data_IF_373326222280
#
_entry.id   IF_373326222280
#
_cell.length_a   1.000
_cell.length_b   1.000
_cell.length_c   1.000
_cell.angle_alpha   90.00
_cell.angle_beta   90.00
_cell.angle_gamma   90.00
#
_symmetry.space_group_name_H-M   'P 1'
#
loop_
_entity.id
_entity.type
_entity.pdbx_description
1 polymer ?
#
# COMPACT_ATOMS: atom_id res chain seq x y z
N UNK A 1 1.72 15.02 9.73
CA UNK A 1 0.98 16.43 9.22
C UNK A 1 -0.71 15.54 9.14
N UNK A 2 -1.29 16.49 9.59
CA UNK A 2 -2.83 16.03 8.70
C UNK A 2 -3.25 15.48 7.46
N UNK A 3 -2.73 15.36 6.37
CA UNK A 3 -2.73 14.43 5.06
C UNK A 3 -2.15 13.51 5.17
N UNK A 4 -1.15 13.35 6.10
CA UNK A 4 -0.44 11.97 6.83
C UNK A 4 -1.52 10.93 7.44
N UNK A 5 -2.15 11.85 8.36
CA UNK A 5 -2.67 11.24 9.17
C UNK A 5 -4.10 10.91 8.70
N UNK A 6 -5.02 11.42 7.54
CA UNK A 6 -5.74 10.86 7.00
C UNK A 6 -5.52 9.27 6.18
N UNK A 7 -4.36 8.83 5.71
CA UNK A 7 -4.37 8.10 5.20
C UNK A 7 -4.00 7.17 6.19
N UNK A 8 -3.18 6.96 6.80
CA UNK A 8 -2.46 6.42 7.92
C UNK A 8 -3.50 4.71 8.20
N UNK A 9 -5.03 5.12 8.54
CA UNK A 9 -5.72 4.11 9.18
C UNK A 9 -5.79 3.21 8.04
N UNK A 10 -5.84 3.30 6.34
CA UNK A 10 -6.45 1.82 5.74
C UNK A 10 -5.47 2.25 4.69
N UNK A 11 -4.37 2.90 4.63
CA UNK A 11 -3.47 3.26 3.20
C UNK A 11 -2.19 2.03 3.09
N UNK A 12 -1.90 1.67 2.12
CA UNK A 12 0.05 1.55 2.10
C UNK A 12 0.49 2.72 1.95
N UNK A 13 1.54 2.25 2.46
CA UNK A 13 2.50 3.47 2.29
C UNK A 13 3.81 2.32 2.53
N UNK A 14 4.38 2.79 1.02
CA UNK A 14 5.82 2.70 0.62
C UNK A 14 6.81 3.35 0.48
N UNK A 15 7.92 2.71 0.57
CA UNK A 15 8.98 3.53 -0.08
C UNK A 15 9.30 3.60 -1.18
N UNK A 16 9.59 4.77 -1.90
CA UNK A 16 10.04 5.25 -2.75
C UNK A 16 11.25 6.07 -3.36
N UNK A 17 11.38 6.46 -4.89
CA UNK A 17 12.17 7.55 -4.99
C UNK A 17 11.61 8.25 -6.04
N UNK A 18 11.63 9.26 -5.84
CA UNK A 18 11.24 9.96 -7.38
C UNK A 18 12.27 10.47 -8.08
N UNK A 19 12.19 9.58 -9.26
CA UNK A 19 13.00 9.74 -10.43
C UNK A 19 12.90 11.08 -11.10
N UNK A 20 12.11 11.57 -11.65
CA UNK A 20 12.05 13.27 -11.99
C UNK A 20 10.31 13.40 -11.89
N UNK A 21 10.42 14.72 -12.49
CA UNK A 21 8.85 15.21 -12.00
C UNK A 21 7.67 13.84 -12.69
N UNK A 22 6.88 13.54 -12.10
CA UNK A 22 5.66 12.72 -12.50
C UNK A 22 6.37 11.28 -12.74
N UNK A 23 7.27 11.07 -12.14
CA UNK A 23 7.46 9.64 -12.60
C UNK A 23 8.60 9.55 -11.04
N UNK A 24 7.91 8.21 -10.33
CA UNK A 24 8.28 7.54 -9.11
C UNK A 24 8.51 6.13 -9.29
N UNK A 25 9.45 5.94 -7.93
CA UNK A 25 10.10 4.13 -8.49
C UNK A 25 9.64 3.66 -7.39
N UNK A 26 9.16 2.37 -6.93
CA UNK A 26 8.36 1.68 -6.22
C UNK A 26 8.26 0.51 -6.38
N UNK A 27 8.47 -0.53 -5.40
CA UNK A 27 8.09 -2.36 -5.52
C UNK A 27 9.07 -2.06 -6.90
N UNK A 28 10.34 -1.55 -7.32
CA UNK A 28 11.07 -2.72 -8.30
C UNK A 28 10.40 -2.44 -9.65
N UNK A 29 9.64 -0.79 -9.84
CA UNK A 29 9.32 -0.66 -11.14
C UNK A 29 8.88 1.11 -11.17
N UNK A 30 8.58 1.32 -12.61
CA UNK A 30 8.70 3.21 -12.11
C UNK A 30 7.11 2.89 -12.76
N UNK A 31 6.11 3.93 -12.07
CA UNK A 31 5.40 4.37 -12.70
C UNK A 31 5.03 6.01 -12.59
N UNK A 32 4.11 6.26 -13.63
CA UNK A 32 3.86 7.55 -13.96
C UNK A 32 3.14 8.31 -12.34
N UNK A 33 2.87 9.52 -12.06
CA UNK A 33 2.39 9.85 -11.04
C UNK A 33 1.72 11.44 -11.52
N UNK A 34 1.27 11.98 -10.69
CA UNK A 34 1.06 13.46 -10.82
C UNK A 34 1.40 14.42 -9.72
N UNK A 35 2.31 14.04 -9.33
CA UNK A 35 3.60 15.12 -8.04
C UNK A 35 4.71 15.59 -9.15
N UNK A 36 4.97 16.41 -8.22
CA UNK A 36 6.41 17.32 -8.70
C UNK A 36 6.87 17.96 -7.79
N UNK A 37 7.86 18.18 -8.12
CA UNK A 37 8.29 19.27 -6.98
C UNK A 37 9.77 18.66 -6.32
N UNK A 38 9.71 17.65 -6.12
CA UNK A 38 11.06 16.67 -4.90
C UNK A 38 11.94 16.98 -6.22
N UNK A 39 13.23 16.98 -5.25
CA UNK A 39 14.66 16.01 -5.96
C UNK A 39 14.46 15.39 -6.81
N UNK A 40 15.50 15.37 -8.06
CA UNK A 40 15.79 13.80 -8.82
C UNK A 40 16.36 12.84 -7.38
N UNK A 41 15.88 11.89 -7.29
CA UNK A 41 16.49 10.77 -6.77
C UNK A 41 16.37 11.01 -5.65
N UNK A 42 14.69 11.62 -5.06
CA UNK A 42 14.67 11.65 -3.53
C UNK A 42 14.17 10.32 -3.08
N UNK A 43 14.26 9.88 -1.27
CA UNK A 43 13.66 8.99 -1.35
C UNK A 43 12.19 9.71 -0.72
N UNK A 44 11.31 8.86 -1.08
CA UNK A 44 9.61 9.41 -0.71
C UNK A 44 8.92 8.43 -0.14
N UNK A 45 8.10 8.61 0.20
CA UNK A 45 6.63 7.93 0.68
C UNK A 45 5.85 8.04 -0.22
N UNK A 46 5.55 6.61 -0.97
CA UNK A 46 3.97 6.42 -1.53
C UNK A 46 3.36 5.80 -1.17
N UNK A 47 1.74 7.09 -1.23
CA UNK A 47 0.64 6.15 -0.39
C UNK A 47 -0.39 6.08 -1.47
N UNK A 48 -1.06 5.10 -1.75
CA UNK A 48 -2.20 4.14 -2.14
C UNK A 48 -3.09 3.54 -1.00
N UNK A 49 -3.99 4.61 -1.44
CA UNK A 49 -5.36 3.79 -0.74
C UNK A 49 -6.10 2.34 -1.27
N UNK A 50 -6.54 1.58 -0.24
CA UNK A 50 -6.79 0.29 -0.30
C UNK A 50 -7.86 0.00 -2.04
N UNK A 51 -9.20 1.12 -2.17
CA UNK A 51 -9.75 0.95 -3.06
C UNK A 51 -9.51 1.60 -4.19
N UNK A 52 -8.29 2.13 -4.32
CA UNK A 52 -7.76 2.49 -5.23
C UNK A 52 -6.91 1.59 -6.50
N UNK A 53 -6.20 0.66 -5.95
CA UNK A 53 -5.72 -0.14 -6.58
C UNK A 53 -7.07 -1.26 -7.06
N UNK A 54 -6.56 -1.32 -8.47
CA UNK A 54 -7.49 -2.38 -9.19
C UNK A 54 -6.85 -3.73 -9.39
N UNK A 55 -8.04 -4.94 -8.76
CA UNK A 55 -7.18 -6.42 -9.40
C UNK A 55 -7.40 -6.79 -10.96
N UNK A 56 -6.57 -6.83 -11.09
CA UNK A 56 -6.74 -7.39 -12.92
C UNK A 56 -5.96 -8.43 -13.47
N UNK A 57 -5.83 -9.34 -14.50
CA UNK A 57 -5.13 -10.55 -14.63
C UNK A 57 -3.73 -10.28 -14.93
N UNK A 58 -2.65 -11.19 -14.61
CA UNK A 58 -1.60 -11.10 -13.80
C UNK A 58 -0.65 -10.00 -15.22
N UNK A 59 -1.13 -10.72 -16.17
CA UNK A 59 -0.69 -10.25 -17.85
C UNK A 59 -0.79 -8.28 -18.08
N UNK A 60 -2.03 -7.86 -16.95
CA UNK A 60 -2.45 -6.73 -17.15
C UNK A 60 -1.73 -6.20 -15.98
N UNK A 61 -1.53 -6.36 -15.38
CA UNK A 61 -0.86 -5.52 -13.94
C UNK A 61 0.02 -4.99 -13.90
N UNK A 62 0.63 -3.73 -13.25
CA UNK A 62 2.00 -3.26 -13.17
C UNK A 62 2.51 -4.16 -11.96
N UNK A 63 1.69 -4.30 -10.86
CA UNK A 63 2.39 -5.35 -9.87
C UNK A 63 1.93 -6.65 -9.63
N UNK A 64 2.51 -8.11 -9.77
CA UNK A 64 1.85 -9.09 -9.03
C UNK A 64 2.05 -9.68 -7.84
N UNK A 65 1.09 -10.36 -7.38
CA UNK A 65 1.72 -10.60 -5.86
C UNK A 65 0.28 -11.69 -6.05
N UNK A 66 0.70 -12.52 -4.65
CA UNK A 66 -0.33 -13.34 -4.62
C UNK A 66 -1.15 -13.36 -3.24
N UNK A 67 -2.37 -13.98 -3.10
CA UNK A 67 -3.70 -13.30 -2.57
C UNK A 67 -3.27 -14.24 -0.49
N UNK A 68 -3.24 -13.31 0.47
CA UNK A 68 -2.41 -14.04 1.48
C UNK A 68 -3.72 -14.17 1.99
N UNK A 69 -5.15 -12.98 2.35
CA UNK A 69 -6.12 -13.41 3.20
C UNK A 69 -7.08 -12.87 1.96
N UNK A 70 -8.69 -12.89 2.69
CA UNK A 70 -9.71 -12.32 1.82
C UNK A 70 -10.71 -12.28 3.26
N UNK A 71 -10.90 -11.34 3.41
CA UNK A 71 -11.72 -10.53 4.38
C UNK A 71 -13.64 -9.79 4.05
N UNK A 72 -14.52 -10.53 4.09
CA UNK A 72 -15.78 -10.35 3.83
C UNK A 72 -16.08 -9.32 4.31
N UNK A 73 -16.38 -7.73 4.54
CA UNK A 73 -16.91 -6.85 4.87
C UNK A 73 -18.48 -6.10 5.17
N UNK A 74 -18.98 -6.90 4.34
CA UNK A 74 -20.45 -6.68 3.98
C UNK A 74 -20.66 -6.34 2.41
N UNK A 75 -19.96 -5.32 1.94
CA UNK A 75 -20.10 -4.71 0.78
C UNK A 75 -19.17 -5.29 -0.19
N UNK A 76 -17.89 -5.30 0.27
CA UNK A 76 -16.58 -5.63 -0.13
C UNK A 76 -15.53 -6.12 0.41
N UNK A 77 -14.59 -6.75 -0.17
CA UNK A 77 -13.94 -7.57 0.49
C UNK A 77 -12.41 -7.18 0.47
N UNK A 78 -11.97 -6.88 1.89
CA UNK A 78 -10.79 -6.26 2.21
C UNK A 78 -9.60 -7.61 2.07
N UNK A 79 -8.70 -7.48 0.89
CA UNK A 79 -7.56 -8.46 0.34
C UNK A 79 -6.02 -8.07 0.68
N UNK A 80 -5.42 -8.93 1.17
CA UNK A 80 -3.84 -8.87 1.87
C UNK A 80 -3.19 -9.51 0.70
N UNK A 81 -2.45 -8.95 -0.01
CA UNK A 81 -1.62 -9.40 -0.93
C UNK A 81 -0.05 -9.28 -0.94
N UNK A 82 0.51 -10.51 -1.17
CA UNK A 82 2.02 -10.58 -1.02
C UNK A 82 2.63 -10.55 -2.97
N UNK A 83 3.15 -8.96 -2.37
CA UNK A 83 3.99 -8.30 -3.75
C UNK A 83 5.44 -8.47 -3.08
N UNK A 84 5.93 -9.80 -3.66
CA UNK A 84 7.51 -9.73 -3.20
C UNK A 84 8.17 -9.61 -1.94
N UNK A 85 7.23 -10.06 -0.95
CA UNK A 85 7.50 -9.45 0.36
C UNK A 85 6.65 -8.77 1.23
N UNK A 86 6.10 -7.55 0.48
CA UNK A 86 5.72 -6.79 0.80
C UNK A 86 3.92 -6.88 1.02
N UNK A 87 3.19 -6.81 2.14
CA UNK A 87 2.02 -7.47 2.01
C UNK A 87 0.91 -5.38 1.74
N UNK A 88 0.05 -5.97 0.61
CA UNK A 88 -0.83 -4.91 0.01
C UNK A 88 -2.22 -4.68 1.05
N UNK A 89 -2.59 -4.20 1.19
CA UNK A 89 -3.88 -3.92 1.39
C UNK A 89 -5.04 -3.32 0.42
N UNK A 90 -6.49 -3.92 0.09
CA UNK A 90 -7.16 -3.70 -0.76
C UNK A 90 -8.18 -4.03 -0.44
N UNK A 91 -9.29 -3.03 -1.27
CA UNK A 91 -10.38 -3.41 -1.12
C UNK A 91 -11.45 -3.31 -2.80
N UNK A 92 -11.65 -4.38 -2.73
CA UNK A 92 -13.11 -4.71 -4.38
C UNK A 92 -13.94 -5.28 -4.23
N UNK A 93 -14.90 -5.30 -4.77
CA UNK A 93 -16.20 -5.54 -4.97
C UNK A 93 -16.48 -7.18 -5.31
N UNK A 94 -14.96 -7.33 -6.02
CA UNK A 94 -14.84 -8.79 -6.98
C UNK A 94 -14.36 -9.95 -5.75
N UNK A 95 -14.51 -10.58 -6.05
CA UNK A 95 -14.14 -11.81 -5.29
C UNK A 95 -12.70 -12.61 -6.01
N UNK A 96 -11.19 -12.76 -4.96
CA UNK A 96 -10.54 -13.74 -5.03
C UNK A 96 -10.42 -14.51 -4.39
N UNK A 97 -9.88 -15.59 -4.24
CA UNK A 97 -9.17 -16.91 -3.37
C UNK A 97 -7.95 -16.72 -2.78
N UNK A 98 -7.81 -16.99 -1.83
CA UNK A 98 -6.52 -17.16 -1.00
C UNK A 98 -5.90 -18.06 -1.83
N UNK A 99 -3.98 -17.54 -1.92
CA UNK A 99 -3.49 -18.39 -3.00
C UNK A 99 -3.58 -17.52 -4.66
N UNK A 100 -4.26 -17.42 -4.76
CA UNK A 100 -4.20 -16.89 -6.61
C UNK A 100 -3.50 -15.64 -6.28
N UNK A 101 -2.61 -15.80 -7.37
CA UNK A 101 -2.00 -14.58 -8.17
C UNK A 101 -2.75 -13.86 -8.91
N UNK A 102 -2.67 -12.69 -8.47
CA UNK A 102 -3.56 -11.39 -9.51
C UNK A 102 -2.69 -10.63 -9.22
N UNK A 103 -2.81 -9.46 -10.84
CA UNK A 103 -2.11 -8.39 -11.05
C UNK A 103 -3.01 -6.78 -10.37
N UNK A 104 -2.03 -6.33 -10.15
CA UNK A 104 -2.81 -4.93 -9.56
C UNK A 104 -2.23 -3.88 -10.80
N UNK A 105 -3.53 -2.96 -10.93
CA UNK A 105 -2.88 -1.34 -11.38
C UNK A 105 -3.49 -0.75 -10.70
N UNK A 106 -2.69 0.53 -11.15
CA UNK A 106 -2.77 1.99 -10.08
C UNK A 106 -2.94 2.67 -11.40
N UNK A 107 -3.92 3.62 -11.26
CA UNK A 107 -3.88 4.94 -11.95
C UNK A 107 -3.05 5.89 -11.29
N UNK A 108 -2.34 6.81 -12.07
CA UNK A 108 -1.46 7.75 -12.12
C UNK A 108 -1.98 8.86 -10.76
N UNK A 109 -3.21 9.15 -11.06
CA UNK A 109 -3.77 9.80 -9.96
C UNK A 109 -3.81 8.99 -8.39
N UNK A 110 -3.82 7.93 -8.74
CA UNK A 110 -4.29 7.21 -6.87
C UNK A 110 -3.08 6.73 -6.75
N UNK A 111 -1.50 7.43 -7.35
CA UNK A 111 -0.26 7.07 -6.56
C UNK A 111 0.23 8.46 -5.88
N UNK A 112 0.21 8.65 -4.41
CA UNK A 112 0.24 9.83 -3.43
C UNK A 112 2.01 9.87 -3.16
N UNK A 113 2.62 11.15 -3.88
CA UNK A 113 4.02 11.11 -2.96
C UNK A 113 3.93 12.32 -2.15
N UNK A 114 4.75 11.59 -0.77
CA UNK A 114 4.86 12.48 0.09
C UNK A 114 6.67 12.77 0.63
N UNK A 115 6.76 13.46 1.12
CA UNK A 115 8.48 13.45 1.83
C UNK A 115 8.00 12.23 2.74
N UNK A 116 9.20 11.76 2.67
CA UNK A 116 9.91 10.48 4.05
C UNK A 116 9.26 11.19 4.90
N UNK A 117 8.65 9.37 5.69
CA UNK A 117 8.04 10.15 6.98
C UNK A 117 8.51 8.82 8.36
N UNK A 118 8.52 9.02 9.24
CA UNK A 118 8.72 7.69 10.14
C UNK A 118 7.79 6.69 9.85
N UNK A 119 6.49 7.11 9.29
CA UNK A 119 5.37 5.96 9.22
C UNK A 119 5.63 5.03 8.15
N UNK A 120 6.38 5.47 6.97
CA UNK A 120 6.40 4.22 5.75
C UNK A 120 6.75 2.69 6.25
N UNK A 121 7.62 2.54 7.37
CA UNK A 121 8.13 0.86 7.75
C UNK A 121 6.96 0.86 8.92
N UNK A 122 6.06 2.04 9.71
CA UNK A 122 5.08 1.29 10.43
C UNK A 122 3.71 1.17 10.00
N UNK A 123 2.94 1.48 9.15
CA UNK A 123 1.94 1.42 8.39
C UNK A 123 1.69 1.19 7.56
N UNK A 124 2.58 1.28 6.44
CA UNK A 124 2.20 0.87 5.40
C UNK A 124 2.85 -0.49 4.66
N UNK A 125 3.04 -1.72 5.58
CA UNK A 125 3.50 -3.19 5.38
C UNK A 125 2.42 -4.15 6.00
N UNK A 126 1.82 -4.87 5.25
CA UNK A 126 0.49 -5.75 6.00
C UNK A 126 1.04 -6.88 6.55
N UNK A 127 2.29 -7.48 6.35
CA UNK A 127 3.00 -8.67 6.30
C UNK A 127 2.40 -9.73 7.49
N UNK A 128 2.40 -8.53 8.73
CA UNK A 128 1.98 -9.29 10.29
C UNK A 128 0.63 -8.85 10.36
N UNK A 129 0.25 -8.47 9.53
CA UNK A 129 -1.36 -7.82 9.81
C UNK A 129 -2.52 -8.67 10.33
N UNK A 130 -2.07 -10.14 10.76
CA UNK A 130 -3.22 -10.66 12.00
C UNK A 130 -2.42 -10.83 13.20
N UNK A 131 -1.19 -10.89 13.16
CA UNK A 131 -0.18 -11.18 14.39
C UNK A 131 0.07 -9.86 15.27
N UNK A 132 -0.07 -8.47 14.12
CA UNK A 132 -0.47 -7.25 14.68
C UNK A 132 -1.68 -6.97 15.73
N UNK A 133 -3.12 -7.25 14.56
CA UNK A 133 -4.02 -6.94 15.55
C UNK A 133 -4.18 -7.52 16.73
N UNK A 134 -3.97 -8.59 16.65
CA UNK A 134 -3.87 -9.47 18.25
C UNK A 134 -3.11 -8.74 19.11
N UNK A 135 -1.30 -8.23 18.40
CA UNK A 135 -0.67 -7.45 19.32
C UNK A 135 -0.96 -6.06 20.00
N UNK A 136 -1.93 -5.43 18.86
CA UNK A 136 -1.95 -4.04 19.25
C UNK A 136 -2.73 -3.74 20.27
N UNK A 137 -3.27 -4.44 20.80
CA UNK A 137 -4.46 -4.63 22.07
C UNK A 137 -3.43 -4.79 23.64
N UNK A 138 -2.25 -5.06 23.85
CA UNK A 138 -1.09 -4.91 24.41
C UNK A 138 -0.52 -3.71 24.37
N UNK A 139 0.34 -3.82 23.13
CA UNK A 139 1.39 -2.93 22.93
C UNK A 139 0.71 -1.85 22.35
N UNK A 140 -0.32 -1.56 21.82
CA UNK A 140 -0.64 0.06 21.97
C UNK A 140 -0.62 0.86 22.91
N UNK A 141 -0.87 0.34 24.35
CA UNK A 141 -0.67 1.11 25.58
C UNK A 141 0.52 0.74 25.65
N UNK A 142 1.74 0.34 25.44
CA UNK A 142 2.87 0.70 26.09
C UNK A 142 3.41 1.96 25.14
N UNK A 143 2.76 2.18 23.55
CA UNK A 143 3.44 3.19 22.79
C UNK A 143 2.78 4.23 23.27
N UNK A 144 1.30 4.14 23.47
CA UNK A 144 1.01 5.68 23.99
C UNK A 144 1.80 6.22 25.55
N UNK A 145 2.48 5.23 26.00
CA UNK A 145 2.60 6.08 27.71
C UNK A 145 4.30 6.47 26.81
N UNK A 146 5.28 6.04 25.63
CA UNK A 146 6.31 6.73 25.26
C UNK A 146 5.95 8.62 24.65
#
# INVERSE_FOLDING_TARGET
NAFVADFIGDSNIVDGVMKEDFVVSFSGHTFDCVDKGFAKGEPVDVVIRPEDVDVVPVEKGMLSGKVFSVTFKGDYYEIIVDVAGFKWMLETSDYVGEGQVIGLHIEPDAIHVMKRSKFSDTFGDYSTFSEEMEHLSDVTEEDEQE
#
